data_IF_135420295568
#
_entry.id   IF_135420295568
#
_cell.length_a   1.000
_cell.length_b   1.000
_cell.length_c   1.000
_cell.angle_alpha   90.00
_cell.angle_beta   90.00
_cell.angle_gamma   90.00
#
_symmetry.space_group_name_H-M   'P 1'
#
loop_
_entity.id
_entity.type
_entity.pdbx_description
1 polymer ?
#
# COMPACT_ATOMS: atom_id res chain seq x y z
N UNK A 1 3.66 -26.21 11.66
CA UNK A 1 3.65 -26.85 10.42
C UNK A 1 4.80 -26.57 9.33
N UNK A 2 5.58 -25.27 9.12
CA UNK A 2 6.05 -25.11 7.89
C UNK A 2 5.25 -25.32 6.56
N UNK A 3 3.84 -24.64 6.37
CA UNK A 3 3.39 -24.85 6.02
C UNK A 3 3.25 -23.23 4.85
N UNK A 4 3.13 -23.47 3.38
CA UNK A 4 3.29 -22.35 2.75
C UNK A 4 2.39 -21.42 2.88
N UNK A 5 2.39 -19.57 2.88
CA UNK A 5 1.00 -18.86 3.74
C UNK A 5 1.38 -17.84 2.66
N UNK A 6 0.64 -17.44 1.99
CA UNK A 6 1.22 -16.01 1.42
C UNK A 6 -0.29 -14.86 2.19
N UNK A 7 0.37 -13.66 2.44
CA UNK A 7 -0.68 -12.30 3.00
C UNK A 7 -0.35 -11.21 1.88
N UNK A 8 -1.33 -11.12 1.31
CA UNK A 8 -1.35 -10.11 0.41
C UNK A 8 -1.86 -8.81 0.83
N UNK A 9 -1.26 -7.59 1.16
CA UNK A 9 -2.27 -6.64 2.05
C UNK A 9 -2.21 -5.19 1.06
N UNK A 10 -3.05 -4.83 0.49
CA UNK A 10 -3.47 -3.59 -0.42
C UNK A 10 -4.02 -2.51 0.14
N UNK A 11 -3.24 -1.36 0.45
CA UNK A 11 -3.65 -0.13 1.22
C UNK A 11 -3.87 1.38 0.33
N UNK A 12 -4.48 2.27 0.67
CA UNK A 12 -3.97 3.63 -0.01
C UNK A 12 -2.33 4.07 0.25
N UNK A 13 -1.84 4.60 -0.59
CA UNK A 13 -0.18 4.92 -0.42
C UNK A 13 -0.52 6.17 0.25
N UNK A 14 -1.73 7.19 0.41
CA UNK A 14 -2.10 7.69 1.29
C UNK A 14 -3.48 7.80 1.76
N UNK A 15 -3.57 8.32 2.86
CA UNK A 15 -5.03 8.61 3.46
C UNK A 15 -5.63 9.32 2.55
N UNK A 16 -7.00 9.33 2.20
CA UNK A 16 -7.57 10.09 1.22
C UNK A 16 -8.16 11.31 2.65
N UNK A 17 -7.75 12.46 3.28
CA UNK A 17 -8.31 13.64 3.80
C UNK A 17 -7.77 15.01 3.20
N UNK A 18 -8.55 15.88 3.55
CA UNK A 18 -8.01 17.25 3.06
C UNK A 18 -7.38 17.96 4.08
N UNK A 19 -6.59 17.47 4.96
CA UNK A 19 -5.86 18.08 6.00
C UNK A 19 -4.82 17.14 5.90
N UNK A 20 -3.40 17.80 6.07
CA UNK A 20 -2.08 17.28 6.12
C UNK A 20 -2.10 16.46 7.32
N UNK A 21 -2.83 17.10 8.53
CA UNK A 21 -2.77 16.60 10.18
C UNK A 21 -3.61 15.63 10.18
N UNK A 22 -4.44 15.52 9.45
CA UNK A 22 -5.37 14.45 9.18
C UNK A 22 -4.62 12.76 8.67
N UNK A 23 -4.08 13.33 7.88
CA UNK A 23 -3.45 12.58 6.43
C UNK A 23 -2.06 11.72 7.92
N UNK A 24 -1.31 12.60 8.51
CA UNK A 24 -0.14 12.23 8.96
C UNK A 24 -0.57 11.69 10.21
N UNK A 25 -1.84 11.66 10.74
CA UNK A 25 -2.23 10.65 11.98
C UNK A 25 -2.63 9.29 11.56
N UNK A 26 -3.87 9.40 10.84
CA UNK A 26 -3.75 8.48 10.24
C UNK A 26 -2.90 7.39 9.74
N UNK A 27 -1.26 8.13 8.97
CA UNK A 27 -0.20 7.18 8.44
C UNK A 27 0.23 6.77 9.78
N UNK A 28 0.42 7.77 11.40
CA UNK A 28 0.99 6.71 12.17
C UNK A 28 0.38 5.82 12.88
N UNK A 29 -1.03 5.85 12.87
CA UNK A 29 -1.82 4.43 13.29
C UNK A 29 -1.06 3.09 12.42
N UNK A 30 -1.43 3.84 11.30
CA UNK A 30 -1.01 2.41 9.79
C UNK A 30 0.39 1.82 10.08
N UNK A 31 1.53 3.07 10.22
CA UNK A 31 2.61 2.39 10.35
C UNK A 31 3.05 1.67 11.69
N UNK A 32 2.12 2.62 12.54
CA UNK A 32 2.51 1.57 14.36
C UNK A 32 2.01 0.30 14.22
N UNK A 33 1.06 -0.41 13.10
CA UNK A 33 0.49 -1.65 12.95
C UNK A 33 1.27 -2.13 12.48
N UNK A 34 1.80 -2.32 11.51
CA UNK A 34 2.52 -2.45 10.13
C UNK A 34 4.52 -2.66 10.72
N UNK A 35 4.83 -1.26 10.42
CA UNK A 35 6.62 -1.50 10.76
C UNK A 35 7.11 -1.02 12.02
N UNK A 36 5.97 0.30 12.38
CA UNK A 36 6.59 1.23 13.68
C UNK A 36 6.49 0.60 15.33
N UNK A 37 7.46 0.80 15.53
CA UNK A 37 7.76 0.41 17.41
C UNK A 37 7.56 -1.26 17.44
N UNK A 38 7.61 -2.04 18.87
CA UNK A 38 8.02 -2.95 19.06
C UNK A 38 6.68 -3.83 18.81
N UNK A 39 5.57 -3.48 19.12
CA UNK A 39 4.07 -3.82 19.08
C UNK A 39 3.59 -4.28 17.53
N UNK A 40 4.89 -3.43 16.51
CA UNK A 40 4.07 -3.95 15.16
C UNK A 40 4.30 -4.99 14.65
N UNK A 41 3.36 -5.34 13.94
CA UNK A 41 3.29 -6.33 12.94
C UNK A 41 4.69 -7.39 12.70
N UNK A 42 5.27 -6.18 12.20
CA UNK A 42 6.85 -6.53 11.66
C UNK A 42 7.70 -7.17 12.74
N UNK A 43 7.80 -5.87 13.94
CA UNK A 43 8.81 -5.97 14.98
C UNK A 43 8.08 -7.75 15.83
N UNK A 44 6.98 -7.85 15.82
CA UNK A 44 6.59 -8.81 15.93
C UNK A 44 6.70 -10.10 15.62
N UNK A 45 6.98 -10.09 14.28
CA UNK A 45 7.36 -11.70 13.32
C UNK A 45 8.67 -11.64 13.83
N UNK A 46 9.74 -10.51 13.55
CA UNK A 46 11.13 -10.21 13.26
C UNK A 46 11.58 -11.12 14.98
N UNK A 47 11.12 -10.41 15.41
CA UNK A 47 11.18 -11.16 17.24
C UNK A 47 11.00 -12.47 16.86
N UNK A 48 10.14 -12.89 16.25
CA UNK A 48 9.57 -14.45 16.46
C UNK A 48 10.78 -15.54 15.64
N UNK A 49 11.80 -14.60 14.89
CA UNK A 49 12.83 -14.81 14.15
C UNK A 49 11.96 -15.28 12.58
N UNK A 50 11.14 -14.48 12.52
CA UNK A 50 9.92 -15.16 11.35
C UNK A 50 10.37 -13.45 10.31
N UNK A 51 11.08 -13.85 9.23
CA UNK A 51 11.07 -12.96 8.00
C UNK A 51 9.88 -12.59 7.18
N UNK A 52 9.26 -11.40 7.45
CA UNK A 52 8.09 -11.00 7.01
C UNK A 52 7.82 -10.95 6.06
N UNK A 53 8.85 -10.99 5.11
CA UNK A 53 9.17 -11.08 3.32
C UNK A 53 8.38 -12.23 2.77
N UNK A 54 8.77 -13.05 3.34
CA UNK A 54 8.61 -14.75 3.37
C UNK A 54 7.12 -14.68 3.45
N UNK A 55 6.32 -14.00 3.70
CA UNK A 55 5.26 -14.47 4.18
C UNK A 55 3.96 -13.32 4.12
N UNK A 56 4.36 -12.08 4.17
CA UNK A 56 3.48 -10.92 3.86
C UNK A 56 4.39 -10.00 3.16
N UNK A 57 3.48 -9.08 2.41
CA UNK A 57 4.17 -8.47 1.75
C UNK A 57 2.91 -7.02 0.95
N UNK A 58 3.23 -6.13 1.39
CA UNK A 58 2.45 -4.21 1.49
C UNK A 58 2.46 -3.73 0.06
N UNK A 59 1.55 -3.75 -0.35
CA UNK A 59 0.97 -2.99 -1.40
C UNK A 59 0.49 -2.26 -1.99
N UNK A 60 0.29 -0.92 -2.34
CA UNK A 60 -0.13 0.68 -2.71
C UNK A 60 -0.63 0.55 -4.26
N UNK A 61 -1.65 0.93 -4.86
CA UNK A 61 -1.21 1.25 -6.48
C UNK A 61 -1.62 2.60 -7.01
N UNK A 62 -0.56 2.65 -7.97
CA UNK A 62 -0.54 4.12 -8.75
C UNK A 62 -0.50 4.03 -10.20
N UNK A 63 -1.37 4.99 -11.03
CA UNK A 63 -1.55 5.09 -12.09
C UNK A 63 -0.35 6.17 -12.42
N UNK A 64 -0.65 6.43 -14.40
CA UNK A 64 0.03 7.49 -14.70
C UNK A 64 -0.48 7.46 -16.03
N UNK A 65 -0.99 8.86 -16.85
CA UNK A 65 -1.35 9.78 -18.19
C UNK A 65 -0.71 10.50 -19.01
N UNK A 66 -1.28 10.58 -19.38
CA UNK A 66 -1.10 12.18 -20.63
C UNK A 66 -2.29 13.37 -20.30
N UNK A 67 -2.32 14.19 -19.28
CA UNK A 67 -3.03 15.33 -18.99
C UNK A 67 -2.63 16.72 -19.97
N UNK A 68 -2.93 16.80 -20.75
CA UNK A 68 -2.78 18.67 -21.58
C UNK A 68 -1.22 18.52 -22.12
N UNK A 69 -0.59 17.12 -22.74
CA UNK A 69 0.29 17.12 -23.26
C UNK A 69 1.63 16.90 -22.03
N UNK A 70 1.02 16.25 -21.11
CA UNK A 70 1.91 16.70 -19.86
C UNK A 70 2.12 15.36 -19.29
N UNK A 71 3.09 14.25 -18.88
CA UNK A 71 2.71 13.16 -18.23
C UNK A 71 2.48 13.83 -16.65
N UNK A 72 1.68 12.82 -16.34
CA UNK A 72 1.31 13.16 -14.72
C UNK A 72 0.90 11.57 -14.10
N UNK A 73 0.82 11.37 -12.96
CA UNK A 73 0.97 10.47 -12.04
C UNK A 73 -0.02 10.65 -10.88
N UNK A 74 -0.77 9.86 -10.47
CA UNK A 74 -1.84 9.84 -9.15
C UNK A 74 -2.00 8.27 -8.28
N UNK A 75 -2.26 8.80 -7.30
CA UNK A 75 -2.49 7.24 -6.76
C UNK A 75 -3.57 7.01 -6.88
N UNK A 76 -4.11 5.53 -7.57
CA UNK A 76 -5.12 5.30 -7.08
C UNK A 76 -6.17 4.42 -5.59
N UNK A 77 -6.61 5.48 -5.36
CA UNK A 77 -7.43 5.24 -4.01
C UNK A 77 -8.08 4.09 -3.85
N UNK A 78 -7.40 3.35 -3.02
CA UNK A 78 -8.06 1.69 -2.36
C UNK A 78 -8.89 1.84 -1.27
N UNK A 79 -9.89 2.29 -1.81
CA UNK A 79 -11.26 2.32 -0.84
C UNK A 79 -12.03 0.87 -0.62
N UNK A 80 -11.58 -0.34 -0.95
CA UNK A 80 -11.79 -1.25 -0.73
C UNK A 80 -12.06 -1.83 0.69
N UNK A 81 -12.60 -2.85 1.01
CA UNK A 81 -13.17 -3.28 2.29
C UNK A 81 -13.57 -4.71 1.69
N UNK A 82 -12.08 -5.82 1.79
CA UNK A 82 -12.53 -7.05 1.19
C UNK A 82 -11.10 -7.75 1.45
N UNK A 83 -11.56 -9.06 2.08
CA UNK A 83 -10.63 -9.86 2.59
C UNK A 83 -11.00 -11.59 1.76
N UNK A 84 -10.06 -11.95 1.01
CA UNK A 84 -10.20 -13.17 0.05
C UNK A 84 -9.30 -14.07 0.76
N UNK A 85 -9.99 -15.02 1.11
CA UNK A 85 -9.25 -16.65 2.31
C UNK A 85 -9.32 -17.64 1.42
N UNK A 86 -8.34 -18.49 1.41
CA UNK A 86 -8.27 -19.49 0.58
C UNK A 86 -8.70 -20.23 -0.88
N UNK A 87 -9.19 -18.72 -1.44
CA UNK A 87 -9.66 -19.20 -2.61
C UNK A 87 -11.39 -19.31 -2.41
N UNK A 88 -11.90 -19.53 -1.21
CA UNK A 88 -12.97 -20.19 -0.84
C UNK A 88 -13.70 -19.18 -0.16
N UNK A 89 -13.20 -18.04 0.68
CA UNK A 89 -13.82 -17.51 1.58
C UNK A 89 -13.75 -16.11 1.08
N UNK A 90 -14.87 -15.05 1.31
CA UNK A 90 -14.94 -13.71 0.57
C UNK A 90 -15.99 -12.99 1.96
N UNK A 91 -14.93 -12.02 2.71
CA UNK A 91 -15.63 -10.68 3.12
C UNK A 91 -15.76 -9.63 2.47
N UNK A 92 -16.74 -8.99 2.35
CA UNK A 92 -16.93 -7.74 1.78
C UNK A 92 -17.36 -6.79 2.49
N UNK A 93 -17.23 -5.61 2.53
CA UNK A 93 -18.68 -4.19 3.34
C UNK A 93 -17.95 -3.05 3.62
N UNK A 94 -18.28 -2.87 4.23
CA UNK A 94 -18.02 -0.97 4.43
C UNK A 94 -17.14 -0.84 5.72
N UNK A 95 -16.80 -1.88 6.57
CA UNK A 95 -15.82 -1.90 7.74
C UNK A 95 -14.57 -1.82 7.21
N UNK A 96 -13.77 -0.95 7.84
CA UNK A 96 -12.39 -0.66 7.62
C UNK A 96 -11.73 -1.80 8.88
N UNK A 97 -10.70 -2.25 8.23
CA UNK A 97 -9.42 -2.41 9.58
C UNK A 97 -9.62 -1.57 10.43
N UNK A 98 -10.14 -1.16 11.01
CA UNK A 98 -9.96 -0.24 12.24
C UNK A 98 -10.78 -0.32 13.25
N UNK A 99 -10.60 0.13 14.60
CA UNK A 99 -11.85 0.04 15.54
C UNK A 99 -12.89 0.78 15.61
N UNK A 100 -13.12 2.15 14.88
CA UNK A 100 -13.95 2.71 14.36
C UNK A 100 -15.34 1.98 14.19
N UNK A 101 -14.85 0.75 13.03
CA UNK A 101 -15.70 -0.17 12.11
C UNK A 101 -15.65 -1.53 12.88
N UNK A 102 -14.81 -2.03 13.88
CA UNK A 102 -14.72 -3.17 14.52
C UNK A 102 -15.46 -3.11 15.32
N UNK A 103 -15.18 -2.37 16.54
CA UNK A 103 -15.35 -2.35 17.90
C UNK A 103 -17.04 -2.66 18.21
N UNK A 104 -17.73 -2.28 17.11
CA UNK A 104 -19.15 -2.76 17.26
C UNK A 104 -20.16 -1.19 17.97
N UNK A 105 -19.85 -0.81 18.76
CA UNK A 105 -20.21 0.45 19.65
C UNK A 105 -19.78 1.71 18.54
N UNK A 106 -19.50 2.44 17.81
CA UNK A 106 -18.98 2.99 17.17
C UNK A 106 -19.81 3.13 15.82
N UNK A 107 -18.95 3.54 14.05
CA UNK A 107 -19.60 3.36 13.38
C UNK A 107 -20.47 2.33 13.11
N UNK A 108 -21.87 2.36 12.19
CA UNK A 108 -22.74 1.37 12.18
C UNK A 108 -21.87 0.91 10.75
N UNK A 109 -21.55 -0.44 10.45
CA UNK A 109 -21.58 -1.26 9.57
C UNK A 109 -22.15 -2.34 8.63
N UNK A 110 -21.97 -2.76 7.51
CA UNK A 110 -22.38 -3.59 7.14
C UNK A 110 -21.11 -4.78 6.58
N UNK A 111 -21.21 -5.90 6.35
CA UNK A 111 -20.88 -7.20 5.40
C UNK A 111 -21.38 -7.95 5.33
N UNK A 112 -20.91 -8.37 4.29
CA UNK A 112 -21.33 -9.94 4.15
C UNK A 112 -19.85 -11.37 4.14
N UNK A 113 -20.28 -12.37 4.52
CA UNK A 113 -19.57 -13.54 4.30
C UNK A 113 -19.89 -14.06 3.05
N UNK A 114 -19.86 -14.54 1.95
CA UNK A 114 -19.46 -15.49 1.12
C UNK A 114 -18.69 -16.92 1.33
N UNK A 115 -18.94 -17.83 1.27
CA UNK A 115 -18.11 -19.23 0.96
C UNK A 115 -19.10 -19.69 -0.27
N UNK A 116 -17.84 -19.90 -0.84
CA UNK A 116 -18.00 -20.88 -2.15
C UNK A 116 -18.33 -22.18 -2.48
N UNK A 117 -19.36 -22.60 -2.90
CA UNK A 117 -20.10 -24.19 -2.58
C UNK A 117 -19.39 -24.83 -3.69
N UNK A 118 -19.70 -24.38 -5.11
CA UNK A 118 -19.43 -24.75 -6.46
C UNK A 118 -17.87 -24.05 -7.00
N UNK A 119 -17.02 -25.24 -7.52
CA UNK A 119 -16.00 -24.79 -8.17
C UNK A 119 -15.68 -25.05 -9.60
N UNK A 120 -15.05 -23.87 -10.10
CA UNK A 120 -14.62 -23.79 -11.49
C UNK A 120 -13.13 -23.97 -11.48
N UNK A 121 -12.74 -24.36 -13.08
CA UNK A 121 -11.35 -23.43 -12.64
C UNK A 121 -10.89 -22.34 -13.09
N UNK A 122 -10.38 -21.23 -12.81
CA UNK A 122 -9.98 -19.73 -12.80
C UNK A 122 -9.57 -19.46 -14.12
N UNK A 123 -10.57 -18.45 -14.73
CA UNK A 123 -10.74 -17.71 -15.41
C UNK A 123 -9.93 -17.42 -15.79
N UNK A 124 -8.22 -18.08 -16.93
CA UNK A 124 -6.73 -16.79 -16.76
C UNK A 124 -7.22 -15.81 -18.19
N UNK A 125 -7.72 -14.62 -17.92
CA UNK A 125 -7.80 -13.97 -18.90
C UNK A 125 -6.22 -13.48 -19.68
N UNK A 126 -5.98 -13.01 -21.16
CA UNK A 126 -4.91 -13.12 -21.56
C UNK A 126 -3.83 -12.38 -20.78
N UNK A 127 -2.77 -13.54 -20.87
CA UNK A 127 -1.55 -13.39 -19.26
C UNK A 127 -0.44 -13.46 -20.66
N UNK A 128 -0.23 -12.03 -21.37
CA UNK A 128 0.96 -11.98 -22.48
C UNK A 128 2.18 -12.59 -22.02
N UNK A 129 2.29 -13.01 -20.33
CA UNK A 129 4.08 -13.16 -19.85
C UNK A 129 3.89 -14.73 -19.66
N UNK A 130 3.03 -15.35 -20.11
CA UNK A 130 2.90 -17.27 -19.43
C UNK A 130 3.34 -17.09 -18.18
N UNK A 131 2.51 -16.34 -17.59
CA UNK A 131 2.79 -16.09 -15.51
C UNK A 131 1.45 -17.24 -14.78
N UNK A 132 1.63 -18.22 -14.40
CA UNK A 132 0.75 -18.99 -13.95
C UNK A 132 0.25 -18.16 -12.58
N UNK A 133 -1.44 -17.67 -12.75
CA UNK A 133 -1.76 -16.86 -11.74
C UNK A 133 -3.21 -17.95 -10.98
N UNK A 134 -2.86 -18.72 -11.20
CA UNK A 134 -3.69 -20.11 -11.03
C UNK A 134 -3.71 -20.59 -9.37
N UNK A 135 -2.07 -20.41 -8.94
CA UNK A 135 -1.74 -20.59 -7.69
C UNK A 135 -0.91 -19.32 -7.17
N UNK A 136 -2.09 -18.79 -6.48
CA UNK A 136 -1.60 -17.29 -5.42
C UNK A 136 -0.78 -17.89 -4.27
N UNK A 137 -0.40 -19.03 -4.25
CA UNK A 137 0.77 -19.09 -3.19
C UNK A 137 2.26 -19.41 -3.48
N UNK A 138 2.24 -20.27 -4.59
CA UNK A 138 3.82 -20.47 -5.57
C UNK A 138 4.44 -19.70 -5.23
N UNK A 139 5.69 -19.77 -4.99
CA UNK A 139 7.10 -19.23 -4.93
C UNK A 139 7.11 -18.32 -6.25
N UNK A 140 6.48 -19.30 -7.15
CA UNK A 140 6.82 -18.50 -8.86
C UNK A 140 6.40 -16.78 -8.98
N UNK A 141 4.85 -17.00 -8.51
CA UNK A 141 3.95 -15.76 -8.18
C UNK A 141 4.47 -15.27 -7.69
N UNK A 142 4.33 -15.15 -6.18
CA UNK A 142 4.82 -14.46 -5.25
C UNK A 142 6.31 -13.73 -5.82
N UNK A 143 7.27 -14.24 -5.90
CA UNK A 143 8.44 -13.84 -6.82
C UNK A 143 8.18 -12.53 -7.52
N UNK A 144 7.40 -13.00 -8.47
CA UNK A 144 7.48 -11.96 -9.62
C UNK A 144 6.12 -11.05 -9.19
N UNK A 145 5.32 -11.11 -8.04
CA UNK A 145 4.11 -10.09 -8.30
C UNK A 145 4.93 -9.03 -7.27
N UNK A 146 6.30 -9.50 -6.35
CA UNK A 146 6.89 -8.84 -5.69
C UNK A 146 7.91 -7.78 -6.65
N UNK A 147 8.45 -8.60 -7.49
CA UNK A 147 9.10 -7.94 -8.48
C UNK A 147 8.63 -6.89 -9.44
N UNK A 148 7.48 -7.13 -9.74
CA UNK A 148 6.33 -6.05 -10.36
C UNK A 148 6.51 -5.11 -9.31
N UNK A 149 6.09 -5.30 -8.31
CA UNK A 149 5.91 -4.19 -7.64
C UNK A 149 6.75 -3.32 -7.52
N UNK A 150 7.91 -3.80 -7.11
CA UNK A 150 9.19 -2.80 -6.60
C UNK A 150 9.72 -2.30 -8.14
N UNK A 151 9.30 -3.38 -9.21
CA UNK A 151 9.86 -2.43 -10.30
C UNK A 151 9.48 -0.96 -10.60
N UNK A 152 7.47 -1.36 -10.78
CA UNK A 152 7.10 -0.03 -10.44
C UNK A 152 7.04 0.86 -9.60
N UNK A 153 7.46 0.61 -8.69
CA UNK A 153 7.72 1.86 -7.48
C UNK A 153 9.28 2.41 -7.68
N UNK A 154 10.16 2.12 -8.37
CA UNK A 154 11.21 2.53 -8.52
C UNK A 154 11.44 3.66 -9.63
N UNK A 155 10.68 2.70 -10.77
CA UNK A 155 10.02 3.49 -12.10
C UNK A 155 9.53 4.60 -11.52
N UNK A 156 8.31 5.02 -10.91
CA UNK A 156 7.72 5.65 -10.44
C UNK A 156 8.40 7.04 -9.78
N UNK A 157 9.25 6.48 -9.02
CA UNK A 157 10.23 7.52 -7.77
C UNK A 157 11.12 8.29 -8.57
N UNK A 158 11.75 7.32 -9.90
CA UNK A 158 12.93 8.13 -11.00
C UNK A 158 11.86 8.73 -11.56
N UNK A 159 11.06 9.03 -12.40
CA UNK A 159 10.52 9.66 -13.23
C UNK A 159 9.42 10.91 -12.67
N UNK A 160 9.02 10.57 -11.71
CA UNK A 160 8.12 11.83 -10.84
C UNK A 160 8.54 11.95 -9.65
N UNK A 161 9.50 11.80 -9.16
CA UNK A 161 9.62 11.67 -7.44
C UNK A 161 8.66 12.05 -6.59
N UNK A 162 7.90 10.60 -6.70
CA UNK A 162 6.30 10.08 -5.77
C UNK A 162 6.48 10.49 -4.62
N UNK A 163 5.36 10.52 -3.91
CA UNK A 163 5.59 10.58 -2.48
C UNK A 163 3.90 9.79 -2.20
N UNK A 164 4.01 9.10 -1.07
CA UNK A 164 5.43 8.81 -0.31
C UNK A 164 6.56 8.03 -0.46
N UNK A 165 7.50 7.97 -0.36
CA UNK A 165 8.56 7.29 -0.16
C UNK A 165 9.45 6.50 0.93
N UNK A 166 10.33 5.53 0.58
CA UNK A 166 11.20 5.21 1.34
C UNK A 166 12.65 5.90 1.56
N UNK A 167 12.75 6.89 0.41
CA UNK A 167 13.95 7.50 0.05
C UNK A 167 13.94 8.66 1.14
N UNK A 168 12.63 9.30 1.72
CA UNK A 168 12.31 10.21 2.00
C UNK A 168 12.00 10.05 4.10
N UNK A 169 13.10 9.85 4.57
CA UNK A 169 13.31 9.59 6.00
C UNK A 169 13.00 10.77 7.58
N UNK A 170 12.92 11.61 6.80
CA UNK A 170 12.43 13.19 7.60
C UNK A 170 11.94 14.07 6.96
N UNK A 171 11.54 15.28 7.42
CA UNK A 171 11.02 16.45 6.53
C UNK A 171 11.99 17.30 5.68
N UNK A 172 13.66 17.10 5.80
CA UNK A 172 14.73 17.91 5.29
C UNK A 172 14.64 17.27 4.31
N UNK A 173 14.54 16.37 3.86
CA UNK A 173 14.78 15.26 3.15
C UNK A 173 13.55 15.11 2.37
N UNK A 174 12.32 15.26 2.85
CA UNK A 174 11.09 15.57 1.87
C UNK A 174 11.04 16.47 0.95
N UNK A 175 11.65 18.03 1.51
CA UNK A 175 11.93 19.03 0.89
C UNK A 175 12.95 18.86 -0.27
N UNK A 176 14.12 18.34 0.12
CA UNK A 176 14.76 17.96 -1.18
C UNK A 176 14.64 17.57 -2.25
N UNK A 177 13.48 16.24 -1.41
CA UNK A 177 13.25 15.12 -2.76
C UNK A 177 12.15 15.65 -3.60
N UNK A 178 11.47 16.36 -3.25
CA UNK A 178 10.32 17.06 -4.23
C UNK A 178 10.72 18.83 -4.83
N UNK A 179 12.36 18.94 -4.22
CA UNK A 179 12.97 20.11 -5.31
C UNK A 179 13.40 19.54 -5.92
N UNK A 180 14.08 18.46 -5.98
CA UNK A 180 14.90 18.12 -7.40
C UNK A 180 14.43 17.87 -8.66
N UNK A 181 15.23 17.93 -9.46
CA UNK A 181 14.59 17.84 -11.22
C UNK A 181 14.45 16.66 -11.18
N UNK A 182 13.00 16.36 -11.92
CA UNK A 182 12.45 15.05 -11.86
C UNK A 182 13.02 14.60 -13.42
N UNK A 183 12.47 13.69 -13.78
CA UNK A 183 13.06 12.91 -15.27
C UNK A 183 11.94 13.44 -16.13
N UNK A 184 10.68 13.55 -15.34
CA UNK A 184 9.60 13.74 -16.56
C UNK A 184 9.63 15.38 -16.87
N UNK A 185 10.65 16.30 -16.17
CA UNK A 185 10.42 17.73 -16.49
C UNK A 185 12.42 17.78 -17.44
N UNK A 186 13.28 16.79 -16.89
CA UNK A 186 14.80 17.18 -17.87
C UNK A 186 14.80 16.27 -18.50
N UNK A 187 14.46 15.20 -18.82
CA UNK A 187 14.47 14.31 -20.25
C UNK A 187 12.94 13.71 -20.40
N UNK A 188 11.74 14.26 -21.20
CA UNK A 188 10.92 13.81 -21.34
C UNK A 188 10.79 12.47 -22.29
N UNK A 189 11.46 12.38 -22.49
CA UNK A 189 12.11 10.96 -23.81
C UNK A 189 11.99 10.09 -23.10
N UNK A 190 13.10 9.78 -22.47
CA UNK A 190 13.66 8.72 -21.29
C UNK A 190 12.16 8.80 -20.13
N UNK A 191 11.92 9.56 -19.86
CA UNK A 191 10.23 9.09 -18.63
C UNK A 191 9.49 8.30 -20.02
N UNK A 192 8.94 9.07 -20.89
CA UNK A 192 8.15 8.31 -21.77
C UNK A 192 8.59 6.21 -21.64
N UNK A 193 10.04 6.49 -21.91
CA UNK A 193 10.33 5.02 -22.27
C UNK A 193 10.31 3.94 -21.08
N UNK A 194 10.70 4.65 -19.81
CA UNK A 194 10.07 4.17 -18.50
C UNK A 194 9.21 3.92 -18.40
N UNK A 195 8.23 4.54 -18.42
CA UNK A 195 6.99 4.42 -17.91
C UNK A 195 6.37 3.16 -19.12
N UNK A 196 6.78 3.02 -20.10
CA UNK A 196 6.18 1.76 -20.37
C UNK A 196 6.85 0.43 -20.22
N UNK A 197 8.01 0.49 -19.12
CA UNK A 197 8.66 -0.49 -18.29
C UNK A 197 7.80 -0.99 -17.67
N UNK A 198 6.52 -0.16 -17.00
CA UNK A 198 5.54 -1.08 -15.75
C UNK A 198 4.55 -1.62 -16.41
N UNK A 199 4.34 -2.85 -15.44
CA UNK A 199 3.34 -3.68 -15.39
C UNK A 199 2.43 -3.52 -14.52
N UNK A 200 0.78 -2.81 -15.02
CA UNK A 200 -0.43 -3.08 -13.85
C UNK A 200 0.02 -2.15 -13.18
N UNK A 201 -0.84 -2.01 -12.50
CA UNK A 201 -1.18 -0.79 -11.10
C UNK A 201 -0.49 -1.27 -9.62
N UNK A 202 0.45 -2.09 -9.47
CA UNK A 202 0.68 -2.83 -8.22
C UNK A 202 2.18 -1.64 -7.57
N UNK A 203 1.98 -0.92 -6.69
CA UNK A 203 3.49 -0.78 -6.49
C UNK A 203 3.48 -0.77 -5.05
N UNK A 204 5.25 -0.82 -4.26
CA UNK A 204 5.13 -1.40 -2.72
C UNK A 204 4.66 -0.37 -1.97
N UNK A 205 3.92 -0.71 -0.32
CA UNK A 205 3.97 0.86 0.60
C UNK A 205 5.69 0.89 1.04
N UNK A 206 5.44 1.78 0.86
CA UNK A 206 7.03 2.67 1.51
C UNK A 206 6.58 2.13 3.22
N UNK A 207 7.18 1.12 3.79
CA UNK A 207 6.91 1.43 5.48
C UNK A 207 7.73 2.18 5.83
N UNK A 208 8.50 2.60 5.23
CA UNK A 208 9.59 3.59 6.21
C UNK A 208 9.58 5.10 5.78
N UNK A 209 8.81 5.76 4.82
CA UNK A 209 8.45 6.67 4.90
C UNK A 209 8.25 7.35 6.31
N UNK A 210 9.14 8.28 6.24
CA UNK A 210 9.23 9.47 7.46
C UNK A 210 9.36 9.00 8.39
N UNK A 211 9.87 7.84 8.45
CA UNK A 211 10.00 6.89 9.67
C UNK A 211 11.36 7.65 11.22
N UNK A 212 11.89 8.32 10.63
CA UNK A 212 12.21 9.08 11.84
C UNK A 212 11.44 10.20 12.50
N UNK A 213 10.51 10.33 11.78
CA UNK A 213 9.29 11.65 12.39
C UNK A 213 8.72 11.26 13.33
N UNK A 214 8.07 11.90 14.19
CA UNK A 214 6.70 11.87 15.26
C UNK A 214 5.68 12.04 14.25
N UNK A 215 4.95 11.26 13.19
CA UNK A 215 3.05 11.76 12.79
C UNK A 215 2.51 12.36 13.72
N UNK A 216 2.43 11.95 15.00
CA UNK A 216 0.91 12.46 15.53
C UNK A 216 0.93 14.15 15.76
N UNK A 217 -0.45 14.43 15.78
CA UNK A 217 -0.51 15.60 15.51
C UNK A 217 -0.33 16.16 16.78
N UNK A 218 0.38 17.73 17.13
CA UNK A 218 0.68 17.90 18.69
C UNK A 218 -0.53 18.53 19.02
N UNK A 219 -0.80 18.50 20.43
CA UNK A 219 -1.53 18.76 21.21
C UNK A 219 -1.89 20.16 20.78
N UNK A 220 -1.24 20.98 20.37
CA UNK A 220 -1.33 22.23 20.38
C UNK A 220 -2.17 22.45 18.84
N UNK A 221 -2.58 21.75 17.80
CA UNK A 221 -3.26 21.60 17.00
C UNK A 221 -4.47 20.99 16.66
N UNK A 222 -5.69 21.34 15.70
CA UNK A 222 -6.78 20.88 15.87
C UNK A 222 -6.95 19.34 16.26
N UNK A 223 -6.45 18.56 15.53
CA UNK A 223 -5.77 17.16 15.54
C UNK A 223 -5.40 16.82 16.31
N UNK A 224 -4.88 17.17 16.81
CA UNK A 224 -3.91 17.17 18.54
C UNK A 224 -4.94 17.24 19.63
N UNK A 225 -5.93 17.91 19.56
CA UNK A 225 -6.65 18.54 20.41
C UNK A 225 -7.75 17.30 20.63
N UNK A 226 -7.68 16.75 19.85
CA UNK A 226 -9.79 15.92 19.47
C UNK A 226 -8.41 14.45 20.02
N UNK A 227 -9.41 13.02 20.59
CA UNK A 227 -9.16 12.22 21.30
C UNK A 227 -9.04 11.66 20.61
N UNK A 228 -7.42 10.49 20.16
CA UNK A 228 -6.52 9.05 19.49
C UNK A 228 -7.73 8.44 18.72
N UNK A 229 -8.93 8.10 19.64
CA UNK A 229 -10.08 7.70 19.02
C UNK A 229 -10.58 7.33 17.87
N UNK A 230 -10.26 9.10 17.37
CA UNK A 230 -10.60 9.82 15.95
C UNK A 230 -9.85 9.36 15.18
N UNK A 231 -9.12 8.71 15.01
CA UNK A 231 -7.60 7.99 14.44
C UNK A 231 -7.38 6.98 14.55
N UNK A 232 -8.10 5.90 14.64
CA UNK A 232 -8.46 5.11 15.14
C UNK A 232 -9.58 4.00 15.03
#
# INVERSE_FOLDING_TARGET
>A
NKEKFRVYVVLPLLPGFSTQKAVEAVLYFTMRSISKGENSLCSRLERAGVKVDDYITFYGMRGNDILMGKLVTEIIYVHSKLMIIDDLWCICGSANINDRSLVGTRDSEIAIVIQDIDFEQGIQHENPENIDITDPVSDKFYTFFRETAHKNTLIYEEVFATVPSDRIRDLIKDENYRTAPKLVDTDPERAHARLKEIRGLVVDIPLYFRHDENYMPSATTKEGMVPDIIWT
#
